data_IF_276315973456
#
_entry.id   IF_276315973456
#
_cell.length_a   1.000
_cell.length_b   1.000
_cell.length_c   1.000
_cell.angle_alpha   90.00
_cell.angle_beta   90.00
_cell.angle_gamma   90.00
#
_symmetry.space_group_name_H-M   'P 1'
#
loop_
_entity.id
_entity.type
_entity.pdbx_description
1 polymer ?
#
# COMPACT_ATOMS: atom_id res chain seq x y z
N UNK A 1 13.32 -18.22 -10.56
CA UNK A 1 13.36 -17.06 -10.93
C UNK A 1 13.60 -16.28 -9.39
N UNK A 2 15.14 -15.94 -8.96
CA UNK A 2 15.14 -15.35 -7.79
C UNK A 2 14.21 -14.14 -7.12
N UNK A 3 13.69 -14.12 -5.94
CA UNK A 3 13.72 -12.96 -5.32
C UNK A 3 13.95 -11.55 -5.42
N UNK A 4 15.57 -11.32 -5.95
CA UNK A 4 16.17 -10.43 -6.35
C UNK A 4 15.89 -9.81 -7.46
N UNK A 5 15.21 -10.19 -8.76
CA UNK A 5 14.72 -10.18 -9.91
C UNK A 5 13.60 -9.45 -9.41
N UNK A 6 12.58 -10.45 -8.43
CA UNK A 6 11.22 -9.12 -8.56
C UNK A 6 11.15 -8.15 -7.80
N UNK A 7 12.21 -7.87 -6.77
CA UNK A 7 12.34 -6.81 -5.76
C UNK A 7 12.76 -6.02 -6.95
N UNK A 8 13.61 -6.13 -7.71
CA UNK A 8 14.33 -4.95 -8.39
C UNK A 8 12.54 -4.42 -9.50
N UNK A 9 12.34 -5.70 -9.92
CA UNK A 9 10.89 -5.08 -10.25
C UNK A 9 10.28 -3.98 -10.10
N UNK A 10 10.14 -4.53 -8.59
CA UNK A 10 8.94 -3.74 -7.47
C UNK A 10 9.47 -2.51 -7.48
N UNK A 11 10.89 -2.28 -7.59
CA UNK A 11 11.25 -1.01 -7.29
C UNK A 11 11.19 -0.28 -8.68
N UNK A 12 11.71 -0.45 -9.66
CA UNK A 12 11.53 0.12 -10.93
C UNK A 12 10.10 0.87 -10.78
N UNK A 13 8.60 -0.20 -10.61
CA UNK A 13 7.74 0.08 -10.34
C UNK A 13 7.20 1.47 -9.71
N UNK A 14 8.03 1.51 -8.51
CA UNK A 14 8.07 2.54 -7.49
C UNK A 14 8.50 3.52 -7.80
N UNK A 15 9.58 3.71 -8.61
CA UNK A 15 10.35 4.94 -9.29
C UNK A 15 9.29 5.48 -10.32
N UNK A 16 8.49 4.61 -10.57
CA UNK A 16 7.36 5.30 -11.72
C UNK A 16 7.07 6.40 -11.95
N UNK A 17 6.95 7.16 -13.04
CA UNK A 17 5.78 8.52 -12.02
C UNK A 17 5.19 9.04 -11.65
N UNK A 18 3.70 7.52 -12.22
CA UNK A 18 2.51 7.72 -11.43
C UNK A 18 2.37 7.16 -10.16
N UNK A 19 3.23 6.30 -9.46
CA UNK A 19 3.82 5.99 -8.33
C UNK A 19 4.10 7.08 -7.44
N UNK A 20 5.53 7.87 -7.74
CA UNK A 20 6.01 8.74 -7.28
C UNK A 20 5.61 10.23 -6.71
N UNK A 21 4.50 10.51 -7.39
CA UNK A 21 3.37 11.14 -7.66
C UNK A 21 2.52 10.81 -6.50
N UNK A 22 1.77 9.34 -6.27
CA UNK A 22 1.40 9.13 -5.11
C UNK A 22 1.74 9.56 -3.88
N UNK A 23 3.49 9.04 -4.04
CA UNK A 23 3.92 8.85 -2.51
C UNK A 23 4.23 10.14 -2.32
N UNK A 24 4.73 11.00 -2.78
CA UNK A 24 5.10 12.48 -2.99
C UNK A 24 3.22 12.98 -2.25
N UNK A 25 2.33 12.99 -3.03
CA UNK A 25 1.21 13.99 -2.65
C UNK A 25 0.75 12.65 -1.01
N UNK A 26 1.49 11.70 -0.65
CA UNK A 26 1.47 10.76 0.87
C UNK A 26 2.19 11.37 1.47
N UNK A 27 1.82 12.91 1.86
CA UNK A 27 2.97 13.73 2.67
C UNK A 27 3.73 12.93 4.25
N UNK A 28 2.75 12.40 4.90
CA UNK A 28 2.39 11.89 6.06
C UNK A 28 2.91 10.40 6.21
N UNK A 29 2.79 10.10 4.68
CA UNK A 29 3.67 8.25 4.58
C UNK A 29 2.00 7.39 5.13
N UNK A 30 0.91 7.85 5.20
CA UNK A 30 -0.12 7.29 6.13
C UNK A 30 -0.59 6.59 5.02
N UNK A 31 -0.91 6.62 3.89
CA UNK A 31 -1.62 5.73 2.52
C UNK A 31 -0.44 4.41 2.40
N UNK A 32 1.55 4.85 2.04
CA UNK A 32 2.16 4.42 2.02
C UNK A 32 3.55 4.30 2.34
N UNK A 33 3.31 3.79 3.68
CA UNK A 33 4.68 3.59 4.81
C UNK A 33 5.74 2.63 4.20
N UNK A 34 6.88 2.18 4.60
CA UNK A 34 7.74 1.45 4.06
C UNK A 34 7.20 -0.19 4.58
N UNK A 35 6.45 -0.08 5.56
CA UNK A 35 5.85 -1.53 6.50
C UNK A 35 4.43 -1.60 5.05
N UNK A 36 3.47 -0.83 4.67
CA UNK A 36 3.13 -0.91 3.79
C UNK A 36 3.54 -1.54 2.51
N UNK A 37 4.11 -0.62 1.68
CA UNK A 37 4.50 -0.77 0.73
C UNK A 37 5.56 -2.35 0.96
N UNK A 38 6.43 -2.58 1.90
CA UNK A 38 6.84 -3.89 1.88
C UNK A 38 5.99 -5.07 2.01
N UNK A 39 4.57 -5.07 2.74
CA UNK A 39 3.21 -6.04 2.50
C UNK A 39 2.49 -6.06 0.82
N UNK A 40 3.18 -4.68 0.15
CA UNK A 40 2.21 -5.17 -0.84
C UNK A 40 3.29 -5.68 -2.04
N UNK A 41 4.68 -5.70 -1.49
CA UNK A 41 5.72 -6.38 -2.48
C UNK A 41 5.34 -8.11 -2.00
N UNK A 42 5.25 -8.50 -0.94
CA UNK A 42 5.19 -9.65 -0.33
C UNK A 42 3.54 -10.18 -1.01
N UNK A 43 2.56 -8.93 -1.09
CA UNK A 43 1.46 -9.36 -1.61
C UNK A 43 1.64 -9.84 -3.08
N UNK A 44 2.36 -9.15 -4.00
CA UNK A 44 2.89 -9.76 -5.27
C UNK A 44 3.66 -11.35 -5.32
N UNK A 45 4.53 -11.20 -4.64
CA UNK A 45 4.84 -13.06 -4.31
C UNK A 45 3.77 -13.84 -4.13
N UNK A 46 3.26 -13.67 -2.94
CA UNK A 46 2.04 -14.67 -2.41
C UNK A 46 1.23 -15.19 -3.99
N UNK A 47 0.48 -13.92 -4.47
CA UNK A 47 -0.09 -14.04 -5.75
C UNK A 47 1.03 -14.77 -6.59
N UNK A 48 2.02 -14.89 -6.64
CA UNK A 48 3.18 -14.95 -7.82
C UNK A 48 2.63 -14.18 -9.46
N UNK A 49 2.96 -13.51 -9.05
CA UNK A 49 2.55 -12.41 -10.21
C UNK A 49 4.22 -12.42 -11.25
N UNK A 50 3.95 -12.98 -12.31
CA UNK A 50 4.56 -12.66 -13.31
C UNK A 50 5.15 -11.32 -13.55
N UNK A 51 6.31 -11.14 -14.13
CA UNK A 51 7.18 -9.72 -14.51
C UNK A 51 6.35 -8.64 -15.40
N UNK A 52 5.38 -8.84 -15.88
CA UNK A 52 4.29 -7.80 -16.29
C UNK A 52 3.23 -7.56 -16.18
N UNK A 53 3.28 -8.33 -14.91
CA UNK A 53 2.27 -8.25 -13.55
C UNK A 53 2.61 -7.07 -12.22
N UNK A 54 3.96 -6.54 -12.58
CA UNK A 54 4.18 -5.71 -12.08
C UNK A 54 3.88 -4.30 -12.37
N UNK A 55 2.49 -4.12 -12.33
CA UNK A 55 2.38 -2.51 -13.14
C UNK A 55 1.10 -2.00 -12.14
N UNK A 56 0.88 -0.68 -12.42
CA UNK A 56 0.40 0.25 -11.61
C UNK A 56 -1.23 -0.32 -11.18
N UNK A 57 -1.63 -0.86 -12.02
CA UNK A 57 -2.92 -1.89 -11.20
C UNK A 57 -2.75 -2.84 -10.00
N UNK A 58 -1.52 -3.74 -10.27
CA UNK A 58 -1.77 -4.66 -9.36
C UNK A 58 -1.06 -3.81 -8.07
N UNK A 59 -0.05 -3.01 -8.58
CA UNK A 59 0.11 -2.02 -7.36
C UNK A 59 -1.18 -1.28 -6.51
N UNK A 60 -2.06 -0.72 -7.02
CA UNK A 60 -3.23 -0.07 -5.92
C UNK A 60 -3.84 -1.02 -5.66
N UNK A 61 -4.33 -2.03 -6.37
CA UNK A 61 -5.04 -3.70 -5.93
C UNK A 61 -4.51 -4.11 -4.14
N UNK A 62 -2.97 -4.17 -4.56
CA UNK A 62 -2.69 -4.50 -3.76
C UNK A 62 -2.43 -3.92 -2.40
N UNK A 63 -2.12 -2.74 -2.19
CA UNK A 63 -1.69 -1.54 -1.39
C UNK A 63 -3.43 -0.95 -1.07
N UNK A 64 -4.64 -1.30 -1.65
CA UNK A 64 -6.54 -1.26 -1.27
C UNK A 64 -6.32 -2.27 -0.15
N UNK A 65 -5.88 -3.79 -0.83
CA UNK A 65 -5.99 -4.30 0.03
C UNK A 65 -5.07 -4.93 1.60
N UNK A 66 -4.17 -3.96 1.16
CA UNK A 66 -3.25 -3.81 2.52
C UNK A 66 -3.95 -3.17 3.74
N UNK A 67 -4.56 -1.94 3.05
CA UNK A 67 -5.52 -1.09 4.13
C UNK A 67 -6.87 -2.29 4.93
N UNK A 68 -7.29 -2.44 3.87
CA UNK A 68 -8.19 -3.39 4.14
C UNK A 68 -7.98 -4.39 4.84
N UNK A 69 -7.27 -4.87 5.26
CA UNK A 69 -6.91 -6.01 6.46
C UNK A 69 -5.95 -5.33 7.32
N UNK A 70 -4.88 -4.98 7.50
CA UNK A 70 -4.16 -3.98 8.46
C UNK A 70 -4.64 -2.68 9.11
N UNK A 71 -5.15 -1.95 8.07
CA UNK A 71 -5.87 -0.42 8.97
C UNK A 71 -7.20 -0.32 9.28
N UNK A 72 -7.80 0.16 10.41
CA UNK A 72 -8.49 0.22 11.10
C UNK A 72 -9.56 1.29 10.71
N UNK A 73 -8.83 2.54 10.31
CA UNK A 73 -9.70 3.31 9.31
C UNK A 73 -10.20 3.72 7.76
N UNK A 74 -11.03 3.25 7.91
CA UNK A 74 -11.64 3.42 6.32
C UNK A 74 -11.67 4.12 5.44
N UNK A 75 -11.19 5.52 5.85
CA UNK A 75 -10.93 6.25 4.25
C UNK A 75 -9.64 6.35 3.75
N UNK A 76 -8.90 5.92 4.19
CA UNK A 76 -7.63 5.52 3.97
C UNK A 76 -7.91 5.02 2.25
N UNK A 77 -8.30 3.81 2.43
CA UNK A 77 -8.67 2.60 1.38
C UNK A 77 -9.92 3.45 -0.11
N UNK A 78 -10.70 4.36 0.44
CA UNK A 78 -11.24 5.29 -0.61
C UNK A 78 -10.47 6.06 -0.91
N UNK A 79 -9.45 6.98 -0.55
CA UNK A 79 -8.75 7.50 -1.01
C UNK A 79 -7.57 7.01 -1.75
N UNK A 80 -7.06 5.61 -1.58
CA UNK A 80 -6.37 4.78 -2.76
C UNK A 80 -6.72 4.77 -3.82
N UNK A 81 -8.17 4.12 -3.57
CA UNK A 81 -8.86 3.96 -5.38
C UNK A 81 -9.42 5.09 -5.46
N UNK A 82 -9.77 6.76 -5.26
CA UNK A 82 -10.18 7.52 -5.46
C UNK A 82 -8.96 8.09 -6.45
N UNK A 83 -7.35 8.09 -5.85
CA UNK A 83 -6.05 8.68 -6.38
C UNK A 83 -6.00 7.53 -8.40
N UNK A 84 -6.33 5.99 -7.67
CA UNK A 84 -5.93 5.31 -8.74
C UNK A 84 -6.91 5.00 -10.11
N UNK A 85 -8.22 5.76 -9.48
CA UNK A 85 -9.49 5.98 -10.76
C UNK A 85 -8.95 7.55 -11.15
N UNK A 86 -8.59 8.59 -10.91
CA UNK A 86 -8.58 9.81 -11.17
C UNK A 86 -6.99 9.88 -12.05
N UNK A 87 -5.95 9.00 -11.91
CA UNK A 87 -4.80 9.05 -12.84
C UNK A 87 -5.35 8.04 -14.05
N UNK A 88 -6.42 7.02 -14.01
CA UNK A 88 -6.36 6.17 -14.81
C UNK A 88 -7.48 7.41 -16.49
N UNK A 89 -7.83 8.64 -15.35
CA UNK A 89 -8.63 9.26 -15.96
C UNK A 89 -10.39 8.63 -16.23
N UNK A 90 -10.49 7.61 -15.19
CA UNK A 90 -11.42 7.06 -15.34
C UNK A 90 -12.94 7.94 -14.57
N UNK A 91 -12.79 9.62 -14.52
CA UNK A 91 -13.72 10.20 -14.16
C UNK A 91 -14.20 11.34 -15.03
N UNK A 92 -15.53 11.66 -15.47
CA UNK A 92 -16.64 11.29 -14.67
C UNK A 92 -17.30 10.37 -15.64
N UNK A 93 -18.62 8.98 -15.47
CA UNK A 93 -19.50 8.80 -16.42
C UNK A 93 -20.87 8.99 -15.74
N UNK A 94 -20.86 7.28 -15.13
CA UNK A 94 -21.54 6.89 -14.37
C UNK A 94 -21.88 6.15 -12.89
N UNK A 95 -20.71 6.35 -12.24
CA UNK A 95 -19.62 6.11 -11.91
C UNK A 95 -20.24 4.74 -10.53
N UNK A 96 -20.19 3.55 -11.28
CA UNK A 96 -19.81 2.60 -10.71
C UNK A 96 -19.46 0.97 -11.06
N UNK A 97 -19.22 1.06 -12.28
CA UNK A 97 -18.47 0.01 -13.53
C UNK A 97 -16.64 -0.30 -12.85
N UNK A 98 -16.21 1.13 -13.00
CA UNK A 98 -14.55 0.98 -12.82
C UNK A 98 -14.66 0.65 -11.53
N UNK A 99 -15.16 0.99 -10.41
CA UNK A 99 -15.45 1.11 -9.34
C UNK A 99 -15.69 -0.51 -9.15
N UNK A 100 -16.46 -1.44 -9.14
CA UNK A 100 -17.10 -2.57 -8.95
C UNK A 100 -15.66 -3.45 -9.97
N UNK A 101 -15.52 -3.25 -11.12
CA UNK A 101 -14.31 -4.22 -11.70
C UNK A 101 -13.24 -3.95 -10.79
N UNK A 102 -12.91 -2.60 -9.86
CA UNK A 102 -11.55 -2.72 -9.29
C UNK A 102 -12.31 -3.95 -7.85
N UNK A 103 -13.14 -3.99 -7.53
CA UNK A 103 -13.64 -4.71 -6.13
C UNK A 103 -13.39 -6.01 -6.44
N UNK A 104 -14.04 -6.35 -8.12
CA UNK A 104 -13.97 -7.90 -8.69
C UNK A 104 -12.53 -8.16 -8.67
N UNK A 105 -11.71 -7.35 -9.02
CA UNK A 105 -10.36 -7.62 -9.08
C UNK A 105 -9.41 -7.77 -7.53
N UNK A 106 -10.00 -7.03 -6.61
CA UNK A 106 -9.18 -6.80 -5.58
C UNK A 106 -9.48 -8.58 -5.06
N UNK A 107 -10.49 -9.05 -5.33
CA UNK A 107 -11.19 -10.34 -4.57
C UNK A 107 -10.48 -11.39 -5.46
N UNK A 108 -10.21 -11.13 -6.76
CA UNK A 108 -9.58 -11.96 -7.64
C UNK A 108 -8.07 -12.02 -6.81
N UNK A 109 -7.37 -11.18 -6.72
CA UNK A 109 -6.00 -10.75 -6.30
C UNK A 109 -6.09 -11.30 -4.86
N UNK A 110 -7.40 -11.52 -3.70
CA UNK A 110 -7.18 -11.80 -2.65
C UNK A 110 -7.31 -13.48 -2.48
N UNK A 111 -8.07 -14.08 -3.42
CA UNK A 111 -8.02 -15.28 -3.76
C UNK A 111 -6.63 -15.48 -4.35
N UNK A 112 -6.02 -15.07 -5.46
CA UNK A 112 -4.80 -15.58 -5.83
C UNK A 112 -3.26 -15.78 -4.61
N UNK A 113 -3.69 -15.29 -3.73
CA UNK A 113 -2.58 -15.30 -2.57
C UNK A 113 -3.15 -16.34 -1.73
N UNK A 114 -4.49 -17.40 -1.59
CA UNK A 114 -4.94 -17.78 -0.97
C UNK A 114 -5.55 -17.12 0.31
N UNK A 115 -5.77 -16.18 0.26
CA UNK A 115 -6.58 -15.27 1.25
C UNK A 115 -5.27 -15.10 1.97
N UNK A 116 -4.34 -15.07 2.45
CA UNK A 116 -2.91 -14.81 3.12
C UNK A 116 -2.23 -13.56 3.23
N UNK A 117 -3.19 -12.74 4.02
CA UNK A 117 -3.03 -11.20 4.49
C UNK A 117 -2.14 -10.65 5.60
N UNK A 118 -2.12 -11.73 6.49
CA UNK A 118 -1.40 -11.25 7.62
C UNK A 118 -0.02 -11.29 7.01
N UNK A 119 0.66 -10.37 7.92
CA UNK A 119 2.83 -10.59 7.26
C UNK A 119 3.02 -10.17 8.51
N UNK A 120 4.25 -10.58 9.18
CA UNK A 120 4.70 -10.11 10.63
C UNK A 120 6.04 -9.16 10.14
N UNK A 121 5.96 -8.28 10.86
CA UNK A 121 6.53 -7.17 10.79
C UNK A 121 8.35 -7.61 10.67
N UNK A 122 9.02 -8.74 11.21
CA UNK A 122 10.23 -8.86 11.26
C UNK A 122 10.40 -9.60 9.80
N UNK A 123 9.66 -9.82 8.65
CA UNK A 123 9.58 -10.19 7.36
C UNK A 123 9.85 -8.97 7.02
N UNK A 124 9.23 -7.50 7.33
CA UNK A 124 9.33 -6.71 6.49
C UNK A 124 10.59 -6.57 6.69
N UNK A 125 11.38 -6.24 7.63
CA UNK A 125 12.64 -5.22 8.56
C UNK A 125 13.94 -6.73 8.30
N UNK A 126 13.86 -7.89 7.43
CA UNK A 126 14.28 -8.47 6.83
C UNK A 126 15.10 -7.81 5.02
N UNK A 127 13.58 -7.84 4.45
CA UNK A 127 13.51 -7.24 3.42
C UNK A 127 14.18 -5.69 2.98
N UNK A 128 14.28 -4.72 4.05
CA UNK A 128 14.92 -3.43 4.28
C UNK A 128 16.38 -4.36 4.00
N UNK A 129 16.62 -4.83 5.01
CA UNK A 129 18.00 -5.05 5.27
C UNK A 129 18.93 -6.08 4.28
N UNK A 130 18.00 -6.77 3.55
CA UNK A 130 18.37 -7.63 2.50
C UNK A 130 18.69 -6.66 1.11
N UNK A 131 17.54 -5.71 0.76
CA UNK A 131 17.49 -4.77 -0.37
C UNK A 131 17.20 -3.45 0.10
N UNK A 132 18.04 -2.61 0.10
CA UNK A 132 18.61 -1.40 0.18
C UNK A 132 17.71 -0.40 -0.46
N UNK A 133 16.84 0.20 -0.25
CA UNK A 133 16.33 1.51 -1.29
C UNK A 133 15.36 2.81 -0.54
N UNK A 134 15.74 3.05 -1.00
CA UNK A 134 14.87 5.25 -0.56
C UNK A 134 13.67 4.77 -0.09
N UNK A 135 12.43 4.29 -0.02
CA UNK A 135 11.52 4.01 -0.48
C UNK A 135 11.25 3.77 1.44
N UNK A 136 12.31 3.29 1.81
CA UNK A 136 12.14 2.29 3.24
C UNK A 136 12.74 3.61 4.18
N UNK A 137 12.74 4.69 3.79
CA UNK A 137 12.70 5.97 4.80
C UNK A 137 11.42 6.40 4.84
N UNK A 138 10.50 5.48 4.32
CA UNK A 138 9.36 6.39 4.41
C UNK A 138 8.60 5.83 5.64
N UNK A 139 8.58 6.40 6.78
CA UNK A 139 8.31 5.92 8.21
C UNK A 139 7.33 6.83 8.58
N UNK A 140 5.64 7.30 9.12
CA UNK A 140 4.85 7.48 9.39
C UNK A 140 5.32 7.70 11.26
N UNK A 141 4.93 9.48 11.09
CA UNK A 141 5.10 9.84 12.60
C UNK A 141 4.25 9.61 13.41
N UNK A 142 3.90 9.39 14.90
CA UNK A 142 3.36 9.28 15.58
C UNK A 142 2.21 10.00 15.62
N UNK A 143 2.46 11.14 15.43
CA UNK A 143 1.68 12.71 15.53
C UNK A 143 1.44 13.49 13.85
N UNK A 144 0.62 13.52 13.03
CA UNK A 144 -0.20 13.83 12.43
C UNK A 144 -1.33 14.77 12.17
N UNK A 145 -1.09 16.20 11.79
CA UNK A 145 -2.22 17.34 12.16
C UNK A 145 -1.75 18.44 12.76
N UNK A 146 -0.72 18.52 14.08
CA UNK A 146 -0.20 19.73 14.74
C UNK A 146 -1.59 19.49 15.80
N UNK A 147 -1.96 18.66 16.12
CA UNK A 147 -2.93 19.13 17.10
C UNK A 147 -2.61 17.73 18.01
N UNK A 148 -1.95 18.82 19.00
CA UNK A 148 -1.51 18.12 20.49
C UNK A 148 -2.38 17.95 21.44
N UNK A 149 -3.23 16.60 21.52
CA UNK A 149 -3.90 16.25 22.72
C UNK A 149 -3.05 16.00 23.99
N UNK A 150 -2.87 16.93 24.63
CA UNK A 150 -1.98 16.94 26.23
C UNK A 150 -3.43 16.39 26.95
N UNK A 151 -3.83 15.49 26.86
CA UNK A 151 -4.87 14.95 28.14
C UNK A 151 -4.12 15.23 29.30
N UNK A 152 -4.62 16.04 30.02
CA UNK A 152 -4.06 15.85 31.54
C UNK A 152 -3.88 14.90 32.04
N UNK A 153 -2.72 14.38 32.49
CA UNK A 153 -2.28 12.53 33.15
C UNK A 153 -3.26 13.25 34.47
N UNK A 154 -4.62 12.27 34.37
CA UNK A 154 -5.48 11.94 35.44
C UNK A 154 -4.24 11.37 36.93
N UNK A 155 -4.40 12.76 37.76
CA UNK A 155 -3.35 12.12 39.22
C UNK A 155 -4.05 10.95 39.84
N UNK A 156 -5.36 10.06 39.55
CA UNK A 156 -6.12 9.36 40.44
C UNK A 156 -5.70 8.04 39.77
N UNK A 157 -5.21 7.71 38.52
CA UNK A 157 -5.45 6.13 37.91
C UNK A 157 -3.97 5.97 38.01
N UNK A 158 -3.09 5.58 39.46
CA UNK A 158 -1.80 4.93 39.55
C UNK A 158 -2.10 4.10 40.67
#
# INVERSE_FOLDING_TARGET
MSVDNYIGLFFSLLDGEEVQYFLKNDGCNVLADKYILASVFVYFLRAKLTEDEYNLRNFFLALYLCHEICEEIDEYKDEIVDYYLNIRRLFPPSTNQHFQKFMEDRFLFLKRMCYKGHIHRKLCEKLFILFPHVVWNRTRPLQHGGAHRCLPSCKQCL
#
